data_IF_236551561238
#
_entry.id   IF_236551561238
#
_cell.length_a   1.000
_cell.length_b   1.000
_cell.length_c   1.000
_cell.angle_alpha   90.00
_cell.angle_beta   90.00
_cell.angle_gamma   90.00
#
_symmetry.space_group_name_H-M   'P 1'
#
loop_
_entity.id
_entity.type
_entity.pdbx_description
1 polymer ?
#
# COMPACT_ATOMS: atom_id res chain seq x y z
N UNK A 1 17.82 4.95 9.45
CA UNK A 1 16.50 5.67 8.66
C UNK A 1 15.57 4.75 8.24
N UNK A 2 14.84 4.28 8.58
CA UNK A 2 13.56 3.59 8.10
C UNK A 2 12.35 4.55 7.62
N UNK A 3 11.91 4.57 5.99
CA UNK A 3 11.13 5.05 5.94
C UNK A 3 10.27 4.96 5.03
N UNK A 4 8.77 5.05 4.72
CA UNK A 4 7.59 5.17 3.73
C UNK A 4 8.21 5.85 2.51
N UNK A 5 7.61 5.39 1.17
CA UNK A 5 7.52 6.37 0.59
C UNK A 5 6.12 5.99 -0.76
N UNK A 6 4.83 6.67 -0.93
CA UNK A 6 3.95 6.48 -1.13
C UNK A 6 3.30 7.84 -2.23
N UNK A 7 2.63 7.20 -3.96
CA UNK A 7 2.07 7.95 -4.05
C UNK A 7 0.79 7.95 -3.70
N UNK A 8 0.49 9.67 -3.78
CA UNK A 8 -1.16 9.74 -3.09
C UNK A 8 -1.50 10.93 -4.07
N UNK A 9 -3.14 10.57 -4.48
CA UNK A 9 -4.32 11.35 -4.79
C UNK A 9 -5.74 11.25 -3.95
N UNK A 10 -6.15 12.66 -4.01
CA UNK A 10 -7.49 13.09 -3.39
C UNK A 10 -7.98 11.88 -1.63
N UNK A 11 -6.67 11.59 -1.20
CA UNK A 11 -6.49 10.34 0.15
C UNK A 11 -6.49 11.07 1.06
N UNK A 12 -6.55 12.43 1.28
CA UNK A 12 -5.45 12.96 2.46
C UNK A 12 -6.73 12.95 3.35
N UNK A 13 -8.33 12.86 3.93
CA UNK A 13 -8.56 12.07 4.69
C UNK A 13 -8.44 11.00 5.27
N UNK A 14 -7.75 10.34 5.04
CA UNK A 14 -7.18 8.95 5.39
C UNK A 14 -5.86 9.02 5.71
N UNK A 15 -5.40 9.97 5.58
CA UNK A 15 -3.78 10.28 5.39
C UNK A 15 -3.55 9.99 7.46
N UNK A 16 -4.12 10.87 8.20
CA UNK A 16 -3.81 11.06 9.23
C UNK A 16 -3.91 9.39 10.38
N UNK A 17 -4.73 9.14 10.32
CA UNK A 17 -5.03 7.78 11.09
C UNK A 17 -3.55 6.65 9.93
N UNK A 18 -3.27 6.97 8.90
CA UNK A 18 -2.34 6.00 8.44
C UNK A 18 -0.73 6.40 9.10
N UNK A 19 -0.35 7.74 8.51
CA UNK A 19 0.85 8.84 9.72
C UNK A 19 0.40 7.68 11.30
N UNK A 20 -0.73 7.94 11.82
CA UNK A 20 0.02 7.85 13.28
C UNK A 20 0.35 6.22 13.31
N UNK A 21 -0.39 5.22 12.72
CA UNK A 21 -0.26 4.24 12.67
C UNK A 21 1.18 3.62 12.25
N UNK A 22 1.98 4.12 11.36
CA UNK A 22 3.13 3.73 10.75
C UNK A 22 4.20 4.49 11.39
N UNK A 23 4.47 5.76 12.18
CA UNK A 23 4.54 6.20 12.98
C UNK A 23 5.01 5.85 14.59
N UNK A 24 3.63 5.37 15.10
CA UNK A 24 3.90 4.21 16.03
C UNK A 24 4.23 2.75 16.06
N UNK A 25 4.36 2.43 15.04
CA UNK A 25 5.14 1.13 13.65
C UNK A 25 6.51 1.77 14.46
N UNK A 26 7.35 2.69 14.53
CA UNK A 26 8.58 2.97 14.42
C UNK A 26 9.04 3.39 13.23
N UNK A 27 8.32 3.96 11.75
CA UNK A 27 8.55 4.14 11.00
C UNK A 27 9.00 5.90 11.08
N UNK A 28 10.55 6.01 10.46
CA UNK A 28 10.90 7.43 11.18
C UNK A 28 10.92 8.65 9.72
N UNK A 29 10.89 8.35 8.43
CA UNK A 29 9.98 9.25 8.17
C UNK A 29 9.26 8.52 6.61
N UNK A 30 8.36 9.76 6.34
CA UNK A 30 7.51 9.44 4.90
C UNK A 30 7.50 10.43 4.19
N UNK A 31 7.67 9.57 2.55
CA UNK A 31 7.93 10.39 1.30
C UNK A 31 6.83 10.44 0.32
N UNK A 32 5.51 11.50 0.29
CA UNK A 32 4.57 11.73 0.11
C UNK A 32 4.60 12.38 -1.18
N UNK A 33 4.24 11.36 -2.61
CA UNK A 33 4.46 12.18 -3.66
C UNK A 33 2.80 12.83 -3.80
N UNK A 34 2.58 13.76 -3.97
CA UNK A 34 1.59 14.40 -4.90
C UNK A 34 1.66 14.12 -6.09
N UNK A 35 0.27 13.36 -6.41
CA UNK A 35 -0.07 13.30 -7.78
C UNK A 35 -0.95 14.14 -8.50
N UNK A 36 -1.11 15.17 -7.82
CA UNK A 36 -2.15 17.06 -8.44
C UNK A 36 -3.72 16.36 -7.81
N UNK A 37 -3.50 15.93 -6.07
CA UNK A 37 -4.84 16.23 -5.19
C UNK A 37 -5.15 17.46 -5.07
N UNK A 38 -6.57 17.45 -5.51
CA UNK A 38 -7.00 18.80 -5.31
C UNK A 38 -7.28 19.73 -4.15
N UNK A 39 -7.27 19.09 -2.36
CA UNK A 39 -6.49 19.61 -1.54
C UNK A 39 -5.00 18.79 -1.43
N UNK A 40 -3.99 20.03 -1.44
CA UNK A 40 -2.71 19.53 -1.10
C UNK A 40 -2.42 18.34 0.13
N UNK A 41 -1.92 17.72 -0.54
CA UNK A 41 -1.44 16.44 0.83
C UNK A 41 -0.87 16.76 1.99
N UNK A 42 0.05 18.14 1.96
CA UNK A 42 0.21 19.26 2.82
C UNK A 42 -0.22 19.58 4.22
N UNK A 43 -1.58 19.42 3.74
CA UNK A 43 -2.68 20.49 4.24
C UNK A 43 -2.91 18.97 5.11
N UNK A 44 -2.87 18.14 5.02
CA UNK A 44 -3.52 16.80 5.60
C UNK A 44 -2.75 16.24 6.54
N UNK A 45 -1.55 16.51 6.59
CA UNK A 45 -0.14 16.03 7.80
C UNK A 45 -0.96 16.92 8.58
N UNK A 46 -1.14 15.65 10.22
CA UNK A 46 -0.96 16.64 11.48
C UNK A 46 0.21 17.08 11.59
N UNK A 47 0.09 18.05 12.48
CA UNK A 47 1.06 19.41 12.94
C UNK A 47 2.44 18.27 13.59
N UNK A 48 1.91 17.84 14.26
CA UNK A 48 2.98 16.68 15.11
C UNK A 48 4.24 15.91 14.15
N UNK A 49 3.60 15.69 12.55
CA UNK A 49 4.22 14.57 12.39
C UNK A 49 5.20 15.49 10.62
N UNK A 50 4.69 17.15 10.76
CA UNK A 50 5.54 18.16 9.46
C UNK A 50 6.66 17.88 9.42
N UNK A 51 7.41 17.83 10.42
CA UNK A 51 9.26 17.45 10.23
C UNK A 51 9.56 16.23 9.95
N UNK A 52 8.68 15.21 9.92
CA UNK A 52 8.81 13.19 9.59
C UNK A 52 8.14 13.01 8.44
N UNK A 53 7.48 14.58 7.32
CA UNK A 53 7.31 13.80 6.04
C UNK A 53 8.07 15.32 5.13
N UNK A 54 7.99 14.46 4.22
CA UNK A 54 8.45 15.22 2.70
C UNK A 54 7.65 14.97 1.59
N UNK A 55 6.41 16.55 1.50
CA UNK A 55 5.64 16.22 0.61
C UNK A 55 6.68 16.71 -0.94
N UNK A 56 6.25 15.40 -2.47
CA UNK A 56 6.52 16.28 -3.18
C UNK A 56 5.91 16.26 -4.15
N UNK A 57 5.76 17.16 -4.72
CA UNK A 57 4.68 17.59 -6.35
C UNK A 57 5.25 16.82 -7.31
N UNK A 58 4.25 15.61 -7.77
CA UNK A 58 4.41 14.90 -8.67
C UNK A 58 3.07 14.81 -9.78
N UNK A 59 3.08 15.85 -10.57
CA UNK A 59 2.00 15.75 -11.03
C UNK A 59 2.55 15.75 -12.30
N UNK A 60 1.94 15.37 -13.64
CA UNK A 60 2.59 15.53 -15.24
C UNK A 60 2.41 14.13 -16.14
N UNK A 61 2.72 13.79 -17.38
CA UNK A 61 2.44 13.44 -18.00
C UNK A 61 2.79 12.01 -18.28
N UNK A 62 3.47 11.81 -16.66
CA UNK A 62 4.01 10.47 -16.81
C UNK A 62 3.42 8.87 -16.79
N UNK A 63 4.30 7.97 -18.01
CA UNK A 63 3.21 6.98 -18.69
C UNK A 63 3.34 5.78 -17.46
N UNK A 64 4.23 5.86 -16.46
CA UNK A 64 4.49 5.19 -15.64
C UNK A 64 4.21 5.63 -14.04
N UNK A 65 3.36 6.92 -14.03
CA UNK A 65 3.45 7.97 -12.60
C UNK A 65 4.18 7.17 -11.26
N UNK A 66 3.91 5.84 -10.89
CA UNK A 66 3.66 5.17 -9.57
C UNK A 66 5.33 4.79 -9.67
N UNK A 67 5.73 4.17 -10.68
CA UNK A 67 6.86 3.70 -11.10
C UNK A 67 8.12 4.54 -10.98
N UNK A 68 8.23 5.39 -11.36
CA UNK A 68 8.94 6.71 -11.48
C UNK A 68 8.51 7.81 -10.40
N UNK A 69 7.74 7.96 -9.23
CA UNK A 69 7.66 8.17 -8.31
C UNK A 69 8.36 7.23 -7.53
N UNK A 70 8.50 6.44 -7.00
CA UNK A 70 9.24 5.33 -6.35
C UNK A 70 10.61 4.72 -6.62
N UNK A 71 10.83 5.06 -8.30
CA UNK A 71 12.27 5.18 -8.35
C UNK A 71 12.90 6.50 -8.18
N UNK A 72 12.27 7.81 -8.32
CA UNK A 72 12.66 8.76 -7.88
C UNK A 72 12.96 8.82 -6.40
N UNK A 73 12.39 8.19 -5.92
CA UNK A 73 12.43 8.35 -4.08
C UNK A 73 13.82 7.01 -3.59
N UNK A 74 13.62 6.05 -4.52
CA UNK A 74 14.89 5.59 -4.18
C UNK A 74 16.46 6.09 -4.50
N UNK A 75 16.52 6.97 -5.57
CA UNK A 75 17.39 7.76 -5.95
C UNK A 75 18.13 9.36 -5.34
N UNK A 76 16.99 9.85 -4.77
CA UNK A 76 16.92 11.13 -4.24
C UNK A 76 17.19 10.95 -2.55
N UNK A 77 16.60 10.25 -2.25
CA UNK A 77 15.92 9.98 -0.51
C UNK A 77 16.97 8.55 -0.15
N UNK A 78 17.16 7.63 -1.21
CA UNK A 78 17.81 6.16 -0.82
C UNK A 78 18.93 6.23 -0.13
N UNK A 79 19.73 7.36 -0.04
CA UNK A 79 20.84 7.48 0.38
C UNK A 79 21.13 7.41 1.65
N UNK A 80 20.10 7.91 2.46
CA UNK A 80 19.91 8.29 3.96
C UNK A 80 18.86 6.81 4.44
N UNK A 81 18.74 6.30 3.81
CA UNK A 81 17.45 5.16 4.58
C UNK A 81 18.63 4.00 4.41
N UNK A 82 18.11 3.63 5.01
CA UNK A 82 18.67 1.53 5.60
C UNK A 82 17.34 0.94 4.75
N UNK A 83 16.08 1.51 5.13
CA UNK A 83 15.36 1.09 4.70
C UNK A 83 14.00 1.62 4.20
N UNK A 84 13.43 1.27 3.24
CA UNK A 84 12.22 2.06 2.71
C UNK A 84 11.21 1.09 2.01
N UNK A 85 9.71 1.31 2.46
CA UNK A 85 8.84 0.53 2.27
C UNK A 85 7.95 1.45 1.08
N UNK A 86 7.53 0.37 0.40
CA UNK A 86 6.42 1.01 -0.64
C UNK A 86 4.94 0.55 -0.25
N UNK A 87 3.86 1.89 0.18
CA UNK A 87 3.06 1.25 0.19
C UNK A 87 1.64 2.02 -0.13
N UNK A 88 0.45 1.69 -0.17
CA UNK A 88 -0.69 3.10 -0.26
C UNK A 88 -1.28 3.33 0.76
N UNK A 89 -1.74 4.35 0.45
CA UNK A 89 -2.65 5.21 1.94
C UNK A 89 -4.21 4.12 2.25
N UNK A 90 -4.42 3.16 1.72
CA UNK A 90 -5.29 2.35 2.03
C UNK A 90 -4.73 0.75 2.71
N UNK A 91 -3.46 0.57 2.87
CA UNK A 91 -2.29 -0.23 3.24
C UNK A 91 -1.92 -0.29 4.83
N UNK A 92 -1.69 -0.88 5.35
CA UNK A 92 -1.59 -0.43 6.72
C UNK A 92 -0.10 -2.17 6.94
N UNK A 93 1.07 -1.58 7.55
CA UNK A 93 2.05 -2.17 7.82
C UNK A 93 1.76 -3.22 8.85
N UNK A 94 1.38 -4.38 8.99
CA UNK A 94 1.66 -4.81 10.88
C UNK A 94 2.23 -6.12 10.87
N UNK A 95 3.03 -5.82 12.21
CA UNK A 95 3.97 -6.89 12.62
C UNK A 95 3.07 -7.89 14.09
N UNK A 96 2.77 -8.96 14.11
CA UNK A 96 2.15 -9.75 14.59
C UNK A 96 2.52 -9.69 15.90
N UNK A 97 3.27 -9.63 16.62
CA UNK A 97 3.44 -9.32 17.90
C UNK A 97 3.71 -8.30 18.46
N UNK A 98 3.31 -6.83 17.31
CA UNK A 98 3.12 -6.10 17.94
C UNK A 98 4.64 -5.16 18.19
N UNK A 99 6.01 -5.56 18.43
CA UNK A 99 7.52 -4.80 18.18
C UNK A 99 7.39 -4.07 16.85
N UNK A 100 7.99 -3.09 17.32
CA UNK A 100 8.30 -1.66 16.06
C UNK A 100 9.16 -2.57 14.61
N UNK A 101 8.94 -1.81 13.73
CA UNK A 101 9.47 -2.39 12.44
C UNK A 101 10.51 -2.80 12.10
N UNK A 102 11.58 -1.61 12.56
CA UNK A 102 12.65 -1.72 12.70
C UNK A 102 13.08 -2.71 13.95
N UNK A 103 12.71 -3.19 14.90
CA UNK A 103 13.04 -4.40 15.41
C UNK A 103 12.88 -5.69 14.47
N UNK A 104 11.75 -5.65 13.76
CA UNK A 104 11.37 -7.02 12.93
C UNK A 104 12.56 -6.63 12.13
N UNK A 105 12.48 -5.87 10.95
CA UNK A 105 13.69 -5.61 9.91
C UNK A 105 15.54 -6.38 10.56
N UNK A 106 15.25 -6.32 11.36
CA UNK A 106 16.51 -6.69 12.45
C UNK A 106 16.67 -8.00 12.40
N UNK A 107 15.49 -8.90 12.41
CA UNK A 107 15.65 -10.10 12.35
C UNK A 107 15.65 -10.91 10.71
N UNK A 108 15.59 -10.29 9.71
CA UNK A 108 15.78 -10.94 8.80
C UNK A 108 17.13 -11.07 8.34
N UNK A 109 17.64 -12.18 7.39
CA UNK A 109 18.96 -12.22 6.87
C UNK A 109 19.71 -11.16 6.73
N UNK A 110 21.06 -11.03 6.99
CA UNK A 110 21.52 -9.76 6.78
C UNK A 110 21.76 -9.62 5.16
N UNK A 111 22.28 -10.67 4.34
CA UNK A 111 22.03 -10.42 3.25
C UNK A 111 20.87 -10.43 2.46
N UNK A 112 19.68 -10.45 2.84
CA UNK A 112 18.53 -10.09 2.39
C UNK A 112 18.38 -8.67 1.63
N UNK A 113 18.03 -8.34 0.91
CA UNK A 113 17.90 -7.04 -0.09
C UNK A 113 16.72 -6.14 0.14
N UNK A 114 15.62 -7.18 0.44
CA UNK A 114 14.37 -6.76 0.53
C UNK A 114 13.36 -7.90 1.45
N UNK A 115 12.09 -7.54 1.71
CA UNK A 115 10.92 -8.47 2.26
C UNK A 115 10.01 -7.98 1.46
N UNK A 116 9.26 -9.17 1.41
CA UNK A 116 7.79 -8.87 0.59
C UNK A 116 6.88 -9.23 1.80
N UNK A 117 6.25 -8.57 1.81
CA UNK A 117 4.82 -8.46 3.13
C UNK A 117 3.49 -8.84 2.11
N UNK A 118 3.19 -10.08 2.65
CA UNK A 118 1.48 -10.06 1.85
C UNK A 118 0.48 -9.44 1.82
N UNK A 119 -0.70 -9.54 1.05
CA UNK A 119 -1.61 -8.31 1.36
C UNK A 119 -2.67 -9.14 2.39
N UNK A 120 -3.30 -8.77 3.36
CA UNK A 120 -4.71 -9.23 3.82
C UNK A 120 -5.47 -8.62 3.60
N UNK A 121 -6.24 -8.43 2.45
CA UNK A 121 -7.22 -7.84 2.45
C UNK A 121 -8.78 -7.74 2.91
N UNK A 122 -8.97 -6.71 3.17
CA UNK A 122 -10.48 -6.07 3.63
C UNK A 122 -11.54 -5.61 3.25
N UNK A 123 -12.69 -6.26 3.54
CA UNK A 123 -13.77 -6.11 2.42
C UNK A 123 -14.56 -5.10 3.14
N UNK A 124 -15.55 -5.08 2.36
CA UNK A 124 -16.40 -3.78 2.66
C UNK A 124 -17.35 -4.08 4.12
N UNK A 125 -17.53 -5.33 4.53
CA UNK A 125 -18.26 -5.26 6.06
C UNK A 125 -19.62 -4.76 6.20
N UNK A 126 -20.40 -4.84 5.02
CA UNK A 126 -21.87 -4.75 4.39
C UNK A 126 -21.81 -3.09 4.67
N UNK A 127 -20.67 -2.56 4.53
CA UNK A 127 -21.09 -0.81 4.56
C UNK A 127 -21.40 -0.64 2.89
N UNK A 128 -22.79 0.24 2.79
CA UNK A 128 -23.15 0.66 1.38
C UNK A 128 -22.73 2.00 1.44
N UNK A 129 -22.42 2.70 2.39
CA UNK A 129 -21.93 4.37 2.61
C UNK A 129 -20.76 4.76 3.65
N UNK A 130 -20.02 5.40 3.07
CA UNK A 130 -19.00 5.98 3.88
C UNK A 130 -19.67 6.69 5.36
N UNK A 131 -18.92 5.96 6.89
CA UNK A 131 -19.50 6.33 7.84
C UNK A 131 -17.91 7.09 8.38
N UNK A 132 -18.50 8.15 9.47
CA UNK A 132 -16.97 8.73 10.14
C UNK A 132 -15.89 7.29 11.00
N UNK A 133 -14.72 7.62 11.20
CA UNK A 133 -14.41 6.86 11.87
C UNK A 133 -12.93 5.98 11.31
N UNK A 134 -12.01 5.97 11.99
CA UNK A 134 -10.80 5.33 11.04
C UNK A 134 -11.22 4.15 10.54
N UNK A 135 -9.83 3.59 9.46
CA UNK A 135 -10.48 2.46 8.12
C UNK A 135 -10.69 1.60 9.01
N UNK A 136 -9.74 1.21 9.46
CA UNK A 136 -9.30 -0.14 10.83
C UNK A 136 -9.77 -0.33 11.83
N UNK A 137 -10.98 0.47 12.42
CA UNK A 137 -11.72 0.34 13.08
C UNK A 137 -13.25 -0.21 12.37
N UNK A 138 -13.39 0.34 11.01
CA UNK A 138 -14.51 0.35 10.35
C UNK A 138 -15.06 -0.87 9.31
N UNK A 139 -13.69 -1.41 9.17
CA UNK A 139 -13.18 -2.57 8.27
C UNK A 139 -12.98 -3.81 8.67
N UNK A 140 -13.09 -4.75 9.32
CA UNK A 140 -12.36 -5.33 10.80
C UNK A 140 -12.50 -6.92 10.04
N UNK A 141 -13.28 -7.27 8.74
CA UNK A 141 -13.12 -8.46 8.86
C UNK A 141 -12.24 -8.91 7.19
N UNK A 142 -11.56 -9.80 7.03
CA UNK A 142 -10.73 -9.96 6.10
C UNK A 142 -11.71 -10.72 4.89
N UNK A 143 -11.60 -10.14 4.03
CA UNK A 143 -12.88 -10.71 3.26
C UNK A 143 -11.93 -12.45 2.32
N UNK A 144 -12.56 -13.30 1.92
CA UNK A 144 -12.19 -14.19 0.64
C UNK A 144 -12.00 -13.81 -0.15
N UNK A 145 -10.88 -13.84 -0.94
CA UNK A 145 -10.43 -13.22 -2.47
C UNK A 145 -9.52 -14.17 -3.05
N UNK A 146 -9.69 -14.13 -4.37
CA UNK A 146 -9.25 -14.92 -5.45
C UNK A 146 -7.73 -15.14 -5.48
N UNK A 147 -7.27 -16.15 -5.61
CA UNK A 147 -5.77 -16.31 -5.63
C UNK A 147 -5.28 -14.97 -6.30
N UNK A 148 -5.75 -14.27 -7.92
CA UNK A 148 -5.12 -13.55 -8.61
C UNK A 148 -4.88 -11.99 -7.99
N UNK A 149 -5.61 -12.01 -6.77
CA UNK A 149 -5.97 -10.66 -5.96
C UNK A 149 -4.43 -11.17 -4.71
N UNK A 150 -3.93 -12.12 -4.66
CA UNK A 150 -3.04 -12.27 -3.76
C UNK A 150 -1.48 -11.22 -4.09
N UNK A 151 -1.24 -9.91 -4.14
CA UNK A 151 -0.45 -9.45 -3.70
C UNK A 151 0.51 -9.40 -2.64
N UNK A 152 1.87 -8.37 -2.69
CA UNK A 152 2.80 -7.95 -1.52
C UNK A 152 2.80 -6.46 -1.80
N UNK A 153 3.41 -5.61 -0.58
CA UNK A 153 4.19 -5.07 -0.72
C UNK A 153 5.62 -5.27 -0.53
N UNK A 154 6.76 -4.34 -0.80
CA UNK A 154 7.84 -4.54 -0.36
C UNK A 154 8.92 -3.49 0.58
N UNK A 155 9.17 -3.88 1.42
CA UNK A 155 10.47 -2.75 2.45
C UNK A 155 11.75 -3.38 2.17
N UNK A 156 12.41 -2.26 0.91
CA UNK A 156 13.90 -2.92 0.39
C UNK A 156 14.91 -1.96 0.94
N UNK A 157 16.19 -2.43 1.02
CA UNK A 157 17.39 -1.68 1.56
C UNK A 157 17.74 -1.25 -0.16
N UNK A 158 17.65 0.36 -0.26
CA UNK A 158 17.71 1.35 -1.50
C UNK A 158 19.10 0.77 -1.61
N UNK A 159 20.30 0.62 -0.90
CA UNK A 159 21.30 0.18 -1.43
C UNK A 159 21.83 -0.63 -2.72
N UNK A 160 20.69 -1.87 -3.03
CA UNK A 160 20.83 -2.51 -3.94
C UNK A 160 19.40 -2.50 -4.63
N UNK A 161 18.94 -1.48 -4.35
CA UNK A 161 17.79 -1.51 -5.61
C UNK A 161 17.70 -0.11 -6.45
N UNK A 162 17.50 -0.56 -7.79
CA UNK A 162 17.58 0.62 -9.07
C UNK A 162 16.59 1.01 -8.94
N UNK A 163 15.02 -0.07 -9.56
CA UNK A 163 14.10 0.55 -9.66
C UNK A 163 12.82 0.04 -9.11
N UNK A 164 11.53 0.33 -8.48
CA UNK A 164 10.63 -0.13 -8.13
C UNK A 164 9.45 -0.02 -8.53
N UNK A 165 8.70 -1.06 -8.84
CA UNK A 165 7.46 -1.39 -9.29
C UNK A 165 6.48 -1.31 -8.13
N UNK A 166 5.23 -1.49 -8.38
CA UNK A 166 3.83 -0.94 -7.13
C UNK A 166 3.85 -2.07 -6.32
N UNK A 167 4.39 -3.68 -7.06
CA UNK A 167 4.80 -4.56 -5.83
C UNK A 167 5.73 -4.79 -5.73
N UNK A 168 6.61 -4.58 -6.01
CA UNK A 168 8.07 -5.11 -5.59
C UNK A 168 9.15 -4.31 -6.67
N UNK A 169 10.39 -4.95 -6.52
CA UNK A 169 11.72 -4.03 -7.11
C UNK A 169 11.77 -4.57 -8.30
N UNK A 170 12.30 -3.94 -9.47
CA UNK A 170 12.38 -4.07 -10.75
C UNK A 170 13.98 -4.65 -10.54
N UNK A 171 13.75 -5.88 -11.18
CA UNK A 171 14.90 -6.78 -11.72
C UNK A 171 15.94 -6.08 -12.84
N UNK A 172 17.23 -6.22 -12.94
CA UNK A 172 18.15 -5.56 -14.00
C UNK A 172 19.15 -6.92 -14.37
N UNK A 173 19.68 -6.37 -15.30
CA UNK A 173 20.64 -6.80 -15.78
C UNK A 173 22.22 -7.27 -15.34
N UNK A 174 22.24 -6.56 -14.31
CA UNK A 174 23.66 -6.30 -13.59
C UNK A 174 22.67 -6.85 -11.57
N UNK A 175 21.64 -7.18 -11.41
CA UNK A 175 21.83 -7.41 -9.92
C UNK A 175 19.92 -8.07 -10.45
N UNK A 176 19.51 -8.91 -9.46
CA UNK A 176 18.37 -10.30 -9.16
C UNK A 176 18.53 -9.94 -7.97
N UNK A 177 17.49 -8.37 -6.90
CA UNK A 177 16.97 -8.59 -5.88
C UNK A 177 16.99 -9.91 -4.88
N UNK A 178 17.32 -10.24 -3.94
CA UNK A 178 17.28 -11.18 -3.04
C UNK A 178 16.04 -10.79 -1.98
N UNK A 179 14.94 -11.32 -2.57
CA UNK A 179 14.26 -11.24 -1.76
C UNK A 179 13.93 -12.53 -0.81
N UNK A 180 12.89 -11.88 0.99
CA UNK A 180 12.38 -12.83 1.76
C UNK A 180 10.94 -12.74 1.50
N UNK A 181 10.42 -13.54 2.41
CA UNK A 181 8.87 -13.61 2.77
C UNK A 181 9.13 -13.18 4.21
N UNK A 182 7.91 -13.07 4.80
CA UNK A 182 7.53 -12.33 5.90
C UNK A 182 8.39 -12.86 7.55
N UNK A 183 8.56 -14.37 6.90
CA UNK A 183 9.69 -15.03 8.04
C UNK A 183 11.19 -15.15 7.87
N UNK A 184 11.58 -14.50 6.86
CA UNK A 184 12.80 -14.70 6.10
C UNK A 184 13.82 -15.48 5.47
N UNK A 185 12.84 -16.29 4.72
CA UNK A 185 12.87 -17.29 3.72
C UNK A 185 13.39 -16.77 2.55
N UNK A 186 14.18 -17.21 1.46
CA UNK A 186 14.24 -16.66 0.56
C UNK A 186 13.02 -17.12 -0.80
N UNK A 187 12.43 -16.01 -1.36
CA UNK A 187 11.34 -16.32 -2.63
C UNK A 187 11.87 -15.85 -3.92
N UNK A 188 11.37 -16.61 -4.81
CA UNK A 188 12.21 -16.24 -6.46
C UNK A 188 11.23 -15.34 -7.21
N UNK A 189 10.26 -14.59 -6.53
CA UNK A 189 9.11 -13.77 -7.06
C UNK A 189 8.00 -12.75 -5.98
N UNK A 190 7.60 -12.04 -6.37
CA UNK A 190 7.27 -11.23 -5.62
C UNK A 190 5.37 -12.30 -5.98
N UNK A 191 5.42 -12.58 -6.95
CA UNK A 191 4.20 -13.60 -7.06
C UNK A 191 4.06 -15.09 -6.37
N UNK A 192 5.04 -15.39 -5.35
CA UNK A 192 5.76 -16.64 -4.90
C UNK A 192 4.42 -17.34 -4.24
N UNK A 193 4.06 -18.18 -3.87
CA UNK A 193 3.43 -18.83 -3.08
C UNK A 193 3.45 -19.37 -1.62
N UNK A 194 4.77 -19.26 -1.41
CA UNK A 194 5.79 -18.79 -0.56
C UNK A 194 5.70 -17.90 0.38
N UNK A 195 4.99 -16.61 -0.22
CA UNK A 195 4.27 -15.42 0.53
C UNK A 195 3.45 -16.13 1.58
N UNK A 196 3.70 -15.85 2.81
CA UNK A 196 3.23 -15.99 4.08
C UNK A 196 2.26 -14.27 5.38
N UNK A 197 1.41 -14.79 5.58
CA UNK A 197 0.78 -13.53 6.48
C UNK A 197 1.39 -14.10 8.14
N UNK A 198 2.53 -15.01 8.55
CA UNK A 198 2.52 -15.13 10.03
C UNK A 198 3.20 -13.86 10.67
N UNK A 199 4.26 -13.22 10.30
CA UNK A 199 4.99 -12.84 10.60
C UNK A 199 5.20 -11.07 10.91
N UNK A 200 4.96 -10.81 9.38
CA UNK A 200 4.15 -9.67 9.43
C UNK A 200 3.37 -9.38 7.90
N UNK A 201 2.59 -8.51 7.81
CA UNK A 201 2.04 -8.78 6.52
C UNK A 201 1.12 -7.02 6.01
N UNK A 202 0.67 -6.90 5.22
CA UNK A 202 -0.33 -5.49 4.90
C UNK A 202 -1.36 -5.78 4.47
N UNK A 203 -2.18 -5.11 5.94
CA UNK A 203 -3.63 -4.71 5.79
C UNK A 203 -3.63 -3.59 4.73
N UNK A 204 -4.97 -4.85 4.03
CA UNK A 204 -5.13 -3.48 2.71
C UNK A 204 -6.48 -3.41 2.68
N UNK A 205 -7.06 -2.40 2.99
CA UNK A 205 -8.77 -1.92 2.72
C UNK A 205 -9.03 -1.65 1.61
N UNK A 206 -8.71 -2.43 0.46
CA UNK A 206 -8.67 -2.30 -1.06
C UNK A 206 -10.13 -1.37 -1.49
N UNK A 207 -11.36 -1.96 -0.92
CA UNK A 207 -12.32 -1.62 -1.22
C UNK A 207 -13.09 -0.50 -0.62
N UNK A 208 -12.78 -0.84 0.71
CA UNK A 208 -13.78 0.11 1.78
C UNK A 208 -15.29 -0.14 1.37
N UNK A 209 -16.10 1.03 1.79
CA UNK A 209 -17.76 1.08 1.59
C UNK A 209 -17.74 1.06 0.05
N UNK A 210 -19.21 0.99 -0.15
CA UNK A 210 -19.65 0.75 -1.86
C UNK A 210 -19.23 2.30 -2.20
N UNK A 211 -19.65 3.34 -1.53
CA UNK A 211 -19.23 4.69 -1.99
C UNK A 211 -17.97 5.42 -1.77
N UNK A 212 -16.98 5.05 -0.68
CA UNK A 212 -15.75 4.78 -0.89
C UNK A 212 -15.07 4.30 -2.16
N UNK A 213 -15.64 3.15 -2.77
CA UNK A 213 -14.99 2.31 -4.20
C UNK A 213 -15.60 3.37 -5.25
N UNK A 214 -17.14 3.94 -5.52
CA UNK A 214 -17.03 4.87 -6.21
C UNK A 214 -16.75 5.59 -6.38
N UNK A 215 -16.22 6.53 -5.63
CA UNK A 215 -15.31 7.70 -5.26
C UNK A 215 -13.65 7.00 -6.07
N UNK A 216 -13.47 5.72 -5.33
CA UNK A 216 -11.97 5.04 -6.05
C UNK A 216 -11.92 4.94 -7.54
N UNK A 217 -13.20 4.51 -8.08
CA UNK A 217 -13.64 4.59 -9.24
C UNK A 217 -13.28 5.83 -10.16
N UNK A 218 -14.38 6.55 -9.40
CA UNK A 218 -14.25 7.81 -10.32
C UNK A 218 -12.54 8.99 -10.21
N UNK A 219 -11.84 8.46 -9.17
CA UNK A 219 -11.04 9.55 -9.44
C UNK A 219 -9.55 8.38 -10.69
N UNK A 220 -10.19 7.33 -10.47
CA UNK A 220 -9.03 6.59 -11.21
C UNK A 220 -7.85 5.72 -11.13
N UNK A 221 -7.02 5.76 -11.64
CA UNK A 221 -5.50 4.74 -10.85
C UNK A 221 -4.72 5.28 -12.17
N UNK A 222 -3.79 5.50 -11.52
CA UNK A 222 -2.29 6.05 -12.52
C UNK A 222 -1.58 5.18 -12.90
N UNK A 223 -1.80 3.19 -12.17
CA UNK A 223 -1.73 2.43 -12.91
C UNK A 223 -2.95 2.07 -14.45
N UNK A 224 -2.19 1.86 -15.87
CA UNK A 224 -3.03 1.53 -16.40
C UNK A 224 -3.32 0.16 -16.69
N UNK A 225 -3.40 -0.53 -15.90
CA UNK A 225 -3.43 -2.18 -16.18
C UNK A 225 -4.24 -2.15 -14.39
N UNK A 226 -4.68 -1.83 -13.59
CA UNK A 226 -5.35 -1.68 -12.33
C UNK A 226 -6.99 -1.27 -13.52
N UNK A 227 -7.55 -2.14 -12.99
CA UNK A 227 -9.30 -2.58 -13.69
C UNK A 227 -9.55 -2.29 -11.84
N UNK A 228 -10.03 -1.14 -11.74
CA UNK A 228 -11.66 -1.27 -11.02
C UNK A 228 -12.89 -1.04 -11.30
N UNK A 229 -13.59 -1.80 -10.98
CA UNK A 229 -14.98 -2.35 -11.26
C UNK A 229 -15.90 -2.56 -10.48
N UNK A 230 -17.13 -2.54 -10.64
CA UNK A 230 -17.90 -3.26 -9.82
C UNK A 230 -18.17 -4.66 -9.47
N UNK A 231 -17.40 -5.39 -10.67
CA UNK A 231 -17.26 -6.86 -10.73
C UNK A 231 -16.29 -6.90 -9.33
N UNK A 232 -14.89 -6.43 -9.67
CA UNK A 232 -13.63 -6.40 -8.68
C UNK A 232 -14.49 -6.00 -7.42
N UNK A 233 -15.55 -5.24 -7.24
CA UNK A 233 -15.70 -5.41 -5.58
C UNK A 233 -16.81 -6.59 -5.73
N UNK A 234 -17.90 -6.86 -6.14
CA UNK A 234 -18.46 -8.20 -5.91
C UNK A 234 -17.81 -9.20 -5.60
N UNK A 235 -16.81 -9.62 -6.04
CA UNK A 235 -16.15 -10.64 -6.25
C UNK A 235 -15.29 -10.52 -4.60
N UNK A 236 -14.73 -9.12 -4.00
CA UNK A 236 -14.39 -9.28 -2.66
C UNK A 236 -15.34 -9.49 -1.74
N UNK A 237 -16.68 -8.82 -2.05
CA UNK A 237 -17.78 -8.54 -1.77
C UNK A 237 -19.46 -9.18 -2.26
N UNK A 238 -18.79 -10.76 -1.70
CA UNK A 238 -19.92 -11.29 -2.52
C UNK A 238 -21.52 -11.31 -2.05
N UNK A 239 -21.15 -11.02 -0.62
CA UNK A 239 -22.60 -11.01 0.46
C UNK A 239 -23.42 -9.78 -0.18
N UNK A 240 -22.72 -8.98 -1.06
CA UNK A 240 -23.45 -7.23 -0.85
C UNK A 240 -23.51 -7.35 -2.25
N UNK A 241 -23.59 -8.17 -3.10
CA UNK A 241 -23.92 -8.32 -4.64
C UNK A 241 -25.38 -8.80 -4.41
N UNK A 242 -25.71 -7.35 -5.23
CA UNK A 242 -27.20 -7.92 -5.87
C UNK A 242 -28.19 -8.86 -6.53
N UNK A 243 -28.81 -9.16 -5.94
CA UNK A 243 -29.58 -10.48 -6.50
C UNK A 243 -29.98 -10.25 -7.93
N UNK A 244 -29.87 -10.96 -9.04
CA UNK A 244 -29.83 -10.82 -10.14
C UNK A 244 -31.56 -11.16 -10.29
N UNK A 245 -32.35 -10.22 -9.53
CA UNK A 245 -33.72 -10.61 -9.99
C UNK A 245 -34.01 -8.80 -10.62
N UNK A 246 -33.37 -8.39 -11.63
CA UNK A 246 -34.03 -7.57 -12.62
C UNK A 246 -34.39 -6.32 -12.43
N UNK A 247 -33.77 -5.53 -11.38
CA UNK A 247 -33.91 -3.69 -11.69
C UNK A 247 -32.22 -3.55 -11.15
N UNK A 248 -31.38 -2.91 -11.84
CA UNK A 248 -30.27 -2.35 -11.67
C UNK A 248 -30.91 -0.78 -10.80
N UNK A 249 -30.61 -0.75 -9.67
CA UNK A 249 -30.81 0.25 -8.49
C UNK A 249 -29.93 1.01 -7.95
N UNK A 250 -28.38 0.93 -8.63
CA UNK A 250 -27.51 1.06 -7.98
C UNK A 250 -26.20 1.56 -9.15
N UNK A 251 -26.85 1.73 -10.46
CA UNK A 251 -26.17 2.54 -11.35
C UNK A 251 -26.46 4.32 -11.52
N UNK A 252 -27.67 4.79 -10.68
CA UNK A 252 -27.68 6.52 -10.66
C UNK A 252 -26.85 6.95 -9.26
#
# INVERSE_FOLDING_TARGET
MIALCLLIKDEGAYLPEWLDWHFAAGIEHVYLYDNGSEVPVSDSIPEAYIDRCTVVDWFGPHTHTQIDAYTHCLKTYGPACEWIGFVDTDEFIHIEDGRSIGAYLATLPADADGVALRWVIYGAGGQYTKTPGPVRERFTVPAQYPAHLLQCKCIVRPAYIKSMAAHGPIQTDSHTPRLVNSRGQPIWSIFDQGLTVETAWVDHYFTRSLEEWREKIARGSCDPMSHRSFDLFWEINPDMKPESNGETAVEK
#
